data_IF_878435365214
#
_entry.id   IF_878435365214
#
_cell.length_a   1.000
_cell.length_b   1.000
_cell.length_c   1.000
_cell.angle_alpha   90.00
_cell.angle_beta   90.00
_cell.angle_gamma   90.00
#
_symmetry.space_group_name_H-M   'P 1'
#
loop_
_entity.id
_entity.type
_entity.pdbx_description
1 polymer ?
#
# COMPACT_ATOMS: atom_id res chain seq x y z
N UNK A 1 12.91 22.35 47.18
CA UNK A 1 11.77 22.42 46.45
C UNK A 1 11.76 21.13 45.74
N UNK A 2 10.92 20.60 45.44
CA UNK A 2 10.79 19.12 45.13
C UNK A 2 10.81 19.52 43.33
N UNK A 3 11.76 19.31 42.42
CA UNK A 3 11.37 18.84 41.08
C UNK A 3 10.44 17.56 40.91
N UNK A 4 9.63 18.05 40.56
CA UNK A 4 8.38 16.54 40.25
C UNK A 4 8.62 16.46 38.51
N UNK A 5 9.16 14.95 37.98
CA UNK A 5 9.41 14.59 36.72
C UNK A 5 8.18 13.77 36.42
N UNK A 6 7.45 14.62 35.35
CA UNK A 6 6.59 14.12 34.54
C UNK A 6 6.62 12.72 33.25
N UNK A 7 5.85 11.65 33.29
CA UNK A 7 6.29 10.59 32.94
C UNK A 7 5.79 10.63 32.06
N UNK A 8 6.30 10.84 30.91
CA UNK A 8 5.39 11.00 29.20
C UNK A 8 5.51 9.27 28.49
N UNK A 9 4.94 9.14 27.76
CA UNK A 9 4.38 8.22 27.04
C UNK A 9 4.37 8.36 25.85
N UNK A 10 5.41 7.77 25.23
CA UNK A 10 5.98 8.09 23.08
C UNK A 10 5.22 7.05 22.56
N UNK A 11 4.43 7.06 21.92
CA UNK A 11 3.56 6.49 20.61
C UNK A 11 4.46 6.37 19.33
N UNK A 12 4.34 5.70 18.85
CA UNK A 12 4.93 5.27 17.12
C UNK A 12 4.02 4.75 16.66
N UNK A 13 3.58 5.85 15.39
CA UNK A 13 2.38 5.32 14.56
C UNK A 13 3.17 3.89 13.96
N UNK A 14 2.22 2.67 13.70
CA UNK A 14 2.25 1.47 12.99
C UNK A 14 2.31 1.47 11.35
N UNK A 15 2.06 2.45 11.19
CA UNK A 15 1.62 2.93 9.97
C UNK A 15 3.37 3.04 9.52
N UNK A 16 3.95 3.59 10.26
CA UNK A 16 5.24 3.95 9.63
C UNK A 16 6.00 2.08 9.29
N UNK A 17 5.62 1.28 10.06
CA UNK A 17 6.46 -0.34 9.43
C UNK A 17 5.59 -0.59 7.99
N UNK A 18 5.16 -0.01 7.58
CA UNK A 18 4.59 -0.34 6.08
C UNK A 18 4.20 1.20 5.16
N UNK A 19 3.92 2.12 5.73
CA UNK A 19 3.71 3.00 4.43
C UNK A 19 5.01 4.06 4.37
N UNK A 20 5.77 3.99 4.35
CA UNK A 20 7.72 4.86 4.51
C UNK A 20 7.75 4.49 2.62
N UNK A 21 8.28 5.30 2.66
CA UNK A 21 8.78 5.21 1.21
C UNK A 21 9.74 4.01 0.79
N UNK A 22 10.41 3.34 1.62
CA UNK A 22 11.47 2.51 2.01
C UNK A 22 10.66 0.76 1.52
N UNK A 23 9.59 0.98 2.93
CA UNK A 23 8.96 0.00 3.23
C UNK A 23 7.73 -0.43 2.03
N UNK A 24 7.40 0.51 1.23
CA UNK A 24 6.83 0.53 0.25
C UNK A 24 7.52 0.03 -1.00
N UNK A 25 9.10 0.25 -1.30
CA UNK A 25 9.73 -0.11 -2.68
C UNK A 25 10.06 -1.37 -2.03
N UNK A 26 10.20 -1.92 -0.82
CA UNK A 26 10.82 -3.28 -0.48
C UNK A 26 9.58 -4.42 -0.47
N UNK A 27 8.00 -3.80 0.13
CA UNK A 27 6.95 -4.89 -0.35
C UNK A 27 6.41 -5.17 -1.57
N UNK A 28 6.44 -3.74 -2.82
CA UNK A 28 6.45 -3.98 -3.99
C UNK A 28 6.92 -4.18 -4.90
N UNK A 29 9.00 -4.59 -4.07
CA UNK A 29 9.47 -5.10 -5.29
C UNK A 29 10.14 -4.14 -5.72
N UNK A 30 9.97 -2.98 -5.82
CA UNK A 30 9.93 -1.51 -7.59
C UNK A 30 10.41 -0.17 -6.61
N UNK A 31 11.21 0.45 -7.34
CA UNK A 31 11.68 1.89 -6.72
C UNK A 31 10.24 2.54 -7.10
N UNK A 32 9.94 3.84 -7.10
CA UNK A 32 9.09 4.40 -6.63
C UNK A 32 8.25 4.86 -7.88
N UNK A 33 9.08 5.17 -9.02
CA UNK A 33 8.98 5.71 -10.40
C UNK A 33 8.40 4.64 -11.33
N UNK A 34 7.91 3.07 -10.34
CA UNK A 34 7.19 2.06 -11.37
C UNK A 34 6.11 1.60 -10.42
N UNK A 35 5.80 2.46 -9.46
CA UNK A 35 4.73 1.90 -8.12
C UNK A 35 3.18 2.45 -9.06
N UNK A 36 3.07 3.39 -9.56
CA UNK A 36 1.99 3.41 -10.70
C UNK A 36 1.46 2.18 -11.32
N UNK A 37 2.64 1.85 -12.52
CA UNK A 37 2.55 0.85 -13.25
C UNK A 37 2.33 -0.45 -12.05
N UNK A 38 3.00 -1.07 -11.20
CA UNK A 38 2.90 -1.62 -10.69
C UNK A 38 1.34 -2.11 -9.89
N UNK A 39 0.66 -0.90 -9.44
CA UNK A 39 -0.65 -0.44 -9.21
C UNK A 39 -1.59 -0.77 -10.51
N UNK A 40 -1.63 -0.62 -11.36
CA UNK A 40 -2.17 -1.04 -12.14
C UNK A 40 -2.00 -2.14 -12.79
N UNK A 41 -0.90 -2.89 -12.91
CA UNK A 41 -0.83 -4.19 -13.04
C UNK A 41 -1.92 -5.07 -12.04
N UNK A 42 -1.75 -5.33 -10.44
CA UNK A 42 -2.37 -5.37 -9.77
C UNK A 42 -3.85 -5.30 -9.76
N UNK A 43 -4.39 -4.46 -9.94
CA UNK A 43 -5.53 -3.77 -10.17
C UNK A 43 -6.36 -4.77 -11.10
N UNK A 44 -5.78 -4.79 -12.49
CA UNK A 44 -5.80 -5.70 -13.57
C UNK A 44 -5.87 -6.99 -13.24
N UNK A 45 -4.90 -7.71 -12.77
CA UNK A 45 -5.12 -8.82 -12.39
C UNK A 45 -6.13 -9.28 -11.00
N UNK A 46 -5.96 -8.64 -10.15
CA UNK A 46 -7.50 -8.52 -9.41
C UNK A 46 -8.80 -8.65 -9.75
N UNK A 47 -8.80 -7.57 -10.87
CA UNK A 47 -10.16 -7.70 -11.42
C UNK A 47 -10.34 -8.92 -12.40
N UNK A 48 -9.66 -9.05 -13.13
CA UNK A 48 -9.48 -10.60 -14.16
C UNK A 48 -9.59 -11.53 -12.88
N UNK A 49 -9.44 -11.71 -12.25
CA UNK A 49 -8.97 -13.04 -11.02
C UNK A 49 -10.70 -12.91 -10.55
N UNK A 50 -11.41 -11.96 -10.18
CA UNK A 50 -12.41 -11.75 -9.79
C UNK A 50 -13.51 -12.56 -10.90
N UNK A 51 -13.32 -11.66 -12.24
CA UNK A 51 -13.98 -12.51 -13.72
C UNK A 51 -13.63 -13.78 -13.54
N UNK A 52 -12.59 -14.52 -13.90
CA UNK A 52 -12.31 -15.93 -13.60
C UNK A 52 -13.10 -16.53 -12.49
N UNK A 53 -13.13 -16.08 -10.72
CA UNK A 53 -13.66 -17.13 -10.14
C UNK A 53 -15.34 -16.77 -10.56
N UNK A 54 -15.95 -15.82 -11.00
CA UNK A 54 -17.33 -15.91 -11.57
C UNK A 54 -17.53 -16.24 -12.80
N UNK A 55 -16.52 -16.94 -13.45
CA UNK A 55 -16.95 -17.57 -14.76
C UNK A 55 -17.77 -16.85 -16.01
N UNK A 56 -16.90 -15.63 -16.00
CA UNK A 56 -17.68 -14.33 -16.96
C UNK A 56 -16.57 -13.96 -17.57
N UNK A 57 -16.69 -13.80 -19.18
CA UNK A 57 -15.77 -13.03 -19.78
C UNK A 57 -15.64 -11.35 -18.99
N UNK A 58 -13.84 -11.40 -18.73
CA UNK A 58 -13.39 -10.08 -18.85
C UNK A 58 -13.94 -8.83 -19.29
N UNK A 59 -14.47 -7.55 -18.83
CA UNK A 59 -14.45 -6.19 -19.15
C UNK A 59 -14.04 -5.38 -18.48
N UNK A 60 -12.86 -4.96 -18.82
CA UNK A 60 -12.13 -3.79 -17.65
C UNK A 60 -11.49 -2.55 -18.43
N UNK A 61 -12.44 -1.23 -17.48
CA UNK A 61 -12.31 0.02 -18.56
C UNK A 61 -10.96 0.43 -17.49
N UNK A 62 -10.30 0.59 -17.71
CA UNK A 62 -9.31 1.83 -17.23
C UNK A 62 -8.79 3.39 -17.76
N UNK A 63 -8.78 4.04 -16.87
CA UNK A 63 -8.57 5.74 -17.27
C UNK A 63 -7.44 5.60 -16.21
N UNK A 64 -6.60 6.35 -16.63
CA UNK A 64 -5.30 6.88 -15.91
C UNK A 64 -5.23 8.59 -16.15
N UNK A 65 -5.38 9.61 -15.23
CA UNK A 65 -5.03 10.70 -15.63
C UNK A 65 -4.00 11.74 -14.65
#
# INVERSE_FOLDING_TARGET
MSRILQREMFETSRLLEYFSANELSMQLGADPHRWGLLLLKELLDNALDACEAAGIAPEIAVRVT
#
